data_IF_541484923990
#
_entry.id   IF_541484923990
#
_cell.length_a   1.000
_cell.length_b   1.000
_cell.length_c   1.000
_cell.angle_alpha   90.00
_cell.angle_beta   90.00
_cell.angle_gamma   90.00
#
_symmetry.space_group_name_H-M   'P 1'
#
loop_
_entity.id
_entity.type
_entity.pdbx_description
1 polymer ?
#
# COMPACT_ATOMS: atom_id res chain seq x y z
N UNK A 1 31.53 -24.10 -12.68
CA UNK A 1 30.67 -23.82 -13.89
C UNK A 1 29.25 -23.33 -13.64
N UNK A 2 28.55 -22.29 -14.22
CA UNK A 2 28.66 -20.70 -14.76
C UNK A 2 28.49 -19.84 -14.08
N UNK A 3 29.53 -18.84 -14.06
CA UNK A 3 29.12 -17.31 -14.12
C UNK A 3 28.67 -16.84 -15.15
N UNK A 4 27.86 -16.19 -14.98
CA UNK A 4 27.64 -15.02 -16.09
C UNK A 4 26.75 -14.07 -15.18
N UNK A 5 27.88 -12.86 -15.12
CA UNK A 5 27.42 -11.85 -14.66
C UNK A 5 27.28 -10.82 -16.04
N UNK A 6 25.95 -10.33 -16.00
CA UNK A 6 25.48 -9.45 -17.32
C UNK A 6 25.17 -8.20 -16.45
N UNK A 7 26.31 -6.62 -16.13
CA UNK A 7 25.63 -5.49 -16.34
C UNK A 7 24.44 -4.94 -15.46
N UNK A 8 24.30 -4.61 -14.08
CA UNK A 8 23.21 -3.68 -13.64
C UNK A 8 24.32 -3.16 -12.44
N UNK A 9 24.68 -2.15 -12.17
CA UNK A 9 25.42 -1.29 -10.72
C UNK A 9 24.77 -2.18 -9.83
N UNK A 10 25.76 -2.51 -9.09
CA UNK A 10 25.44 -3.68 -8.11
C UNK A 10 24.86 -2.68 -6.72
N UNK A 11 25.20 -1.55 -6.75
CA UNK A 11 25.11 -0.36 -5.43
C UNK A 11 23.77 0.11 -4.96
N UNK A 12 22.54 -0.04 -6.16
CA UNK A 12 21.25 0.58 -5.78
C UNK A 12 20.46 -0.63 -6.90
N UNK A 13 19.84 -1.74 -6.04
CA UNK A 13 18.99 -2.64 -6.02
C UNK A 13 17.62 -1.84 -6.03
N UNK A 14 17.33 -1.57 -6.94
CA UNK A 14 15.63 -0.82 -7.04
C UNK A 14 14.85 -1.75 -6.93
N UNK A 15 14.68 -1.85 -5.19
CA UNK A 15 13.91 -2.44 -4.31
C UNK A 15 12.59 -1.46 -4.44
N UNK A 16 11.75 -1.50 -5.20
CA UNK A 16 10.66 -1.05 -4.95
C UNK A 16 9.80 -1.96 -4.59
N UNK A 17 9.40 -1.54 -3.25
CA UNK A 17 8.28 -1.67 -2.34
C UNK A 17 7.31 -2.07 -2.30
N UNK A 18 7.30 -3.40 -1.61
CA UNK A 18 6.18 -4.16 -2.17
C UNK A 18 5.38 -3.45 -1.56
N UNK A 19 4.01 -4.05 -2.59
CA UNK A 19 2.23 -3.15 -2.14
C UNK A 19 2.04 -3.71 -1.39
N UNK A 20 2.43 -4.07 0.28
CA UNK A 20 1.80 -5.53 1.57
C UNK A 20 1.03 -3.93 2.16
N UNK A 21 0.30 -4.33 2.67
CA UNK A 21 -0.86 -3.59 3.92
C UNK A 21 -0.71 -4.66 4.94
N UNK A 22 -0.50 -4.62 6.25
CA UNK A 22 -0.91 -5.14 7.72
C UNK A 22 -1.71 -4.33 8.21
N UNK A 23 -3.19 -5.33 8.56
CA UNK A 23 -4.10 -4.49 9.56
C UNK A 23 -4.08 -5.19 10.83
N UNK A 24 -3.98 -4.59 11.95
CA UNK A 24 -4.57 -5.42 13.33
C UNK A 24 -5.77 -6.26 13.14
N UNK A 25 -6.37 -6.89 13.98
CA UNK A 25 -7.09 -7.49 13.90
C UNK A 25 -8.39 -6.83 13.62
N UNK A 26 -8.12 -6.30 14.58
CA UNK A 26 -9.59 -4.90 14.70
C UNK A 26 -9.37 -3.87 13.16
N UNK A 27 -8.72 -4.10 12.29
CA UNK A 27 -9.03 -3.30 10.80
C UNK A 27 -8.12 -1.83 11.35
N UNK A 28 -7.10 -2.08 11.79
CA UNK A 28 -6.45 -0.86 12.05
C UNK A 28 -4.67 -0.74 11.57
N UNK A 29 -4.39 0.46 11.14
CA UNK A 29 -3.25 0.13 10.20
C UNK A 29 -2.19 -0.08 11.17
N UNK A 30 -1.61 -0.94 10.91
CA UNK A 30 -0.05 -1.06 11.53
C UNK A 30 1.16 -0.75 10.19
N UNK A 31 1.18 -0.66 9.52
CA UNK A 31 2.58 -1.10 8.67
C UNK A 31 1.99 -1.28 7.19
N UNK A 32 2.91 -0.64 6.30
CA UNK A 32 3.21 -0.72 5.14
C UNK A 32 4.63 -1.66 4.20
N UNK A 33 4.67 -1.75 2.88
CA UNK A 33 5.37 -2.40 2.24
C UNK A 33 6.52 -3.76 3.04
N UNK A 34 7.88 -2.74 3.33
CA UNK A 34 8.85 -4.51 3.43
C UNK A 34 8.72 -4.40 5.31
N UNK A 35 8.10 -3.58 6.23
CA UNK A 35 7.94 -3.54 7.60
C UNK A 35 6.64 -4.28 7.85
N UNK A 36 5.89 -4.40 6.79
CA UNK A 36 4.19 -5.22 6.80
C UNK A 36 4.20 -6.34 6.22
N UNK A 37 5.52 -6.67 5.78
CA UNK A 37 5.94 -8.00 5.40
C UNK A 37 6.85 -8.57 6.06
N UNK A 38 7.98 -8.14 7.20
CA UNK A 38 8.52 -8.72 7.49
C UNK A 38 8.16 -8.79 8.82
N UNK A 39 7.49 -8.26 9.44
CA UNK A 39 6.42 -8.34 10.54
C UNK A 39 5.47 -9.53 10.93
N UNK A 40 5.01 -9.88 9.68
CA UNK A 40 3.86 -10.53 9.48
C UNK A 40 4.61 -11.89 9.37
N UNK A 41 5.99 -11.85 8.85
CA UNK A 41 6.25 -13.54 8.92
C UNK A 41 7.23 -13.67 9.83
N UNK A 42 7.23 -12.43 10.73
CA UNK A 42 8.01 -12.88 11.98
C UNK A 42 7.50 -13.25 13.08
N UNK A 43 5.85 -13.55 12.70
CA UNK A 43 4.82 -13.46 13.55
C UNK A 43 4.84 -15.36 13.93
N UNK A 44 4.40 -15.59 15.29
CA UNK A 44 3.97 -16.96 15.27
C UNK A 44 2.90 -17.39 14.45
N UNK A 45 2.63 -18.65 13.61
CA UNK A 45 1.70 -18.82 13.27
C UNK A 45 0.35 -18.58 13.32
N UNK A 46 0.62 -19.36 14.98
CA UNK A 46 -1.08 -18.70 15.63
C UNK A 46 -1.85 -17.81 15.09
N UNK A 47 -0.65 -16.48 15.92
CA UNK A 47 -1.24 -14.92 16.30
C UNK A 47 -1.14 -14.35 14.75
N UNK A 48 -0.40 -15.27 13.64
CA UNK A 48 -0.39 -14.54 12.18
C UNK A 48 -2.03 -14.82 11.41
N UNK A 49 -2.40 -15.48 12.09
CA UNK A 49 -4.11 -15.97 11.73
C UNK A 49 -4.75 -14.73 12.03
N UNK A 50 -4.72 -13.81 13.27
CA UNK A 50 -5.75 -13.04 13.70
C UNK A 50 -5.21 -11.59 12.59
N UNK A 51 -3.82 -11.83 11.84
CA UNK A 51 -3.31 -10.71 11.47
C UNK A 51 -3.85 -10.26 10.34
N UNK A 52 -4.53 -9.01 9.66
CA UNK A 52 -5.17 -8.83 7.94
C UNK A 52 -3.85 -8.80 7.35
N UNK A 53 -3.07 -9.56 6.56
CA UNK A 53 -2.12 -9.32 5.62
C UNK A 53 -2.68 -9.01 4.30
N UNK A 54 -2.13 -8.15 3.15
CA UNK A 54 -2.96 -8.09 2.40
C UNK A 54 -1.27 -7.51 1.19
N UNK A 55 -0.95 -9.01 0.69
CA UNK A 55 -0.13 -8.86 -0.22
C UNK A 55 -0.09 -8.59 -2.08
N UNK A 56 0.52 -7.81 -2.63
CA UNK A 56 0.29 -7.35 -3.96
C UNK A 56 -0.81 -6.71 -3.83
N UNK A 57 -2.00 -6.35 -3.35
CA UNK A 57 -2.92 -5.58 -3.45
C UNK A 57 -3.57 -4.65 -4.33
N UNK A 58 -2.34 -4.02 -4.70
CA UNK A 58 -2.41 -3.26 -6.13
C UNK A 58 -3.16 -4.07 -7.28
N UNK A 59 -2.39 -5.60 -7.68
CA UNK A 59 -2.69 -6.25 -8.67
C UNK A 59 -4.03 -6.48 -8.58
N UNK A 60 -4.49 -7.10 -7.65
CA UNK A 60 -6.33 -7.61 -7.23
C UNK A 60 -7.10 -6.52 -7.85
N UNK A 61 -7.00 -5.07 -7.83
CA UNK A 61 -8.01 -4.50 -8.02
C UNK A 61 -7.50 -4.19 -10.06
N UNK A 62 -6.48 -4.14 -10.35
CA UNK A 62 -6.40 -4.44 -11.52
C UNK A 62 -6.84 -5.48 -12.79
N UNK A 63 -6.48 -6.92 -12.15
CA UNK A 63 -7.71 -8.03 -12.28
C UNK A 63 -8.79 -8.19 -12.33
N UNK A 64 -9.57 -7.46 -11.75
CA UNK A 64 -11.00 -7.84 -11.61
C UNK A 64 -11.81 -6.76 -12.65
N UNK A 65 -12.26 -7.74 -12.98
CA UNK A 65 -13.63 -7.29 -14.63
C UNK A 65 -14.31 -6.18 -14.21
N UNK A 66 -15.11 -6.49 -12.71
CA UNK A 66 -16.10 -5.69 -11.99
C UNK A 66 -16.14 -5.07 -10.90
N UNK A 67 -14.89 -4.15 -10.93
CA UNK A 67 -14.37 -3.11 -9.52
C UNK A 67 -15.79 -2.30 -9.53
N UNK A 68 -16.09 -2.42 -7.93
CA UNK A 68 -16.87 -1.96 -7.67
C UNK A 68 -16.67 -1.09 -6.41
N UNK A 69 -17.23 -0.26 -5.56
CA UNK A 69 -16.93 0.56 -4.47
C UNK A 69 -16.99 -0.55 -3.40
N UNK A 70 -17.70 -1.48 -3.53
CA UNK A 70 -18.10 -2.41 -2.43
C UNK A 70 -17.30 -3.97 -2.57
N UNK A 71 -16.26 -4.06 -3.57
CA UNK A 71 -14.99 -4.65 -3.65
C UNK A 71 -14.27 -4.78 -2.32
N UNK A 72 -14.21 -6.54 -1.62
CA UNK A 72 -13.38 -6.92 -0.94
C UNK A 72 -12.33 -7.38 -1.24
N UNK A 73 -11.03 -7.13 -0.58
CA UNK A 73 -10.14 -8.08 -0.88
C UNK A 73 -9.94 -9.27 0.47
N UNK A 74 -9.49 -10.32 -0.02
CA UNK A 74 -9.22 -11.25 1.20
C UNK A 74 -7.79 -11.08 1.13
N UNK A 75 -7.91 -10.75 2.88
CA UNK A 75 -6.20 -10.75 3.69
C UNK A 75 -6.21 -12.55 3.38
N UNK A 76 -4.64 -12.58 3.61
CA UNK A 76 -3.85 -14.17 3.55
C UNK A 76 -4.67 -15.21 5.05
N UNK A 77 -5.64 -14.69 5.82
CA UNK A 77 -5.79 -15.47 6.44
C UNK A 77 -7.64 -15.65 6.47
N UNK A 78 -7.67 -15.62 5.31
CA UNK A 78 -8.99 -15.86 4.83
C UNK A 78 -10.60 -14.78 4.69
N UNK A 79 -10.35 -13.57 5.91
CA UNK A 79 -10.74 -12.98 5.98
C UNK A 79 -10.73 -11.65 5.11
N UNK A 80 -12.16 -10.88 4.89
CA UNK A 80 -12.75 -10.03 3.89
C UNK A 80 -12.25 -8.44 4.39
N UNK A 81 -12.27 -7.56 3.62
CA UNK A 81 -11.93 -6.19 3.93
C UNK A 81 -12.15 -5.58 2.31
N UNK A 82 -13.13 -4.13 2.66
CA UNK A 82 -13.24 -3.35 2.04
C UNK A 82 -11.97 -2.96 0.94
N UNK A 83 -11.99 -3.33 -0.34
CA UNK A 83 -10.58 -2.74 -0.84
C UNK A 83 -10.67 -1.24 -0.94
N UNK A 84 -11.40 -0.51 -1.18
CA UNK A 84 -11.47 1.32 -0.73
C UNK A 84 -10.82 1.26 0.49
N UNK A 85 -11.07 0.77 1.90
CA UNK A 85 -10.71 0.69 2.62
C UNK A 85 -9.19 0.42 3.51
N UNK A 86 -8.57 -0.67 2.36
CA UNK A 86 -7.12 -0.94 2.51
C UNK A 86 -6.50 0.00 1.56
N UNK A 87 -6.77 0.71 0.65
CA UNK A 87 -6.33 1.71 -0.03
C UNK A 87 -6.43 2.97 0.48
N UNK A 88 -6.93 3.46 1.06
CA UNK A 88 -7.13 4.60 2.26
C UNK A 88 -6.04 4.49 3.17
N UNK A 89 -5.99 3.38 3.78
CA UNK A 89 -4.73 3.03 4.51
C UNK A 89 -3.37 3.37 4.00
N UNK A 90 -2.88 2.86 2.69
CA UNK A 90 -2.18 2.98 1.25
C UNK A 90 -2.13 4.41 1.84
N UNK A 91 -2.51 5.30 1.04
CA UNK A 91 -2.40 6.73 0.85
C UNK A 91 -2.65 7.25 2.21
N UNK A 92 -3.10 7.08 2.87
CA UNK A 92 -3.16 7.93 4.72
C UNK A 92 -1.68 7.94 4.77
N UNK A 93 -0.68 6.61 4.73
CA UNK A 93 0.41 6.25 5.30
C UNK A 93 1.63 6.94 3.86
N UNK A 94 1.13 6.78 2.82
CA UNK A 94 2.44 7.91 2.11
C UNK A 94 1.86 8.98 2.07
N UNK A 95 0.87 10.04 2.85
CA UNK A 95 0.94 11.31 3.31
C UNK A 95 1.06 11.45 4.21
N UNK A 96 1.13 11.14 5.44
CA UNK A 96 1.70 11.00 6.75
C UNK A 96 3.18 11.04 6.76
N UNK A 97 3.63 10.14 5.94
CA UNK A 97 4.93 9.67 5.56
C UNK A 97 6.29 11.26 4.96
N UNK A 98 5.42 11.11 4.39
CA UNK A 98 5.49 12.27 2.99
C UNK A 98 5.46 14.01 4.09
N UNK A 99 4.60 13.94 4.64
CA UNK A 99 4.50 15.01 5.68
C UNK A 99 5.54 15.13 6.82
N UNK A 100 5.96 13.81 7.53
CA UNK A 100 6.93 13.90 8.45
C UNK A 100 8.19 14.08 8.20
N UNK A 101 8.48 13.50 6.69
CA UNK A 101 10.09 13.54 6.26
C UNK A 101 10.34 15.65 5.78
N UNK A 102 9.22 16.04 5.55
CA UNK A 102 9.34 17.14 5.06
C UNK A 102 9.31 18.21 6.13
N UNK A 103 8.75 17.82 7.53
CA UNK A 103 8.95 18.45 8.89
C UNK A 103 10.41 18.19 9.31
N UNK A 104 11.07 16.75 9.18
CA UNK A 104 12.04 16.76 9.93
C UNK A 104 13.03 17.66 8.84
N UNK A 105 13.17 17.88 7.64
CA UNK A 105 14.18 18.45 6.72
C UNK A 105 13.78 20.08 7.09
N UNK A 106 12.73 20.05 7.23
CA UNK A 106 12.45 21.79 7.14
C UNK A 106 12.01 22.17 8.76
N UNK A 107 12.74 23.95 9.19
CA UNK A 107 12.08 24.18 10.04
C UNK A 107 10.57 24.73 9.93
N UNK A 108 9.88 24.51 9.54
CA UNK A 108 8.36 25.64 8.94
C UNK A 108 7.41 23.99 8.62
N UNK A 109 6.44 24.51 9.39
CA UNK A 109 5.11 23.57 9.52
C UNK A 109 4.22 23.68 8.68
N UNK A 110 4.10 23.07 7.60
CA UNK A 110 3.51 22.77 6.63
C UNK A 110 2.10 22.76 7.00
N UNK A 111 1.40 23.25 6.46
CA UNK A 111 -0.64 23.43 7.29
C UNK A 111 -0.77 22.21 6.32
N UNK A 112 -1.89 21.39 5.98
CA UNK A 112 -2.03 20.20 6.00
C UNK A 112 -2.94 20.50 4.40
N UNK A 113 -3.58 21.92 3.74
CA UNK A 113 -3.85 22.73 2.90
C UNK A 113 -2.98 23.14 1.76
N UNK A 114 -1.56 23.43 2.62
CA UNK A 114 -0.92 23.30 1.46
C UNK A 114 -0.25 22.57 0.62
N UNK A 115 -0.42 21.38 0.88
CA UNK A 115 -0.05 20.46 -0.05
C UNK A 115 -0.91 19.76 -1.53
N UNK A 116 -0.52 20.01 -2.72
CA UNK A 116 -1.17 19.39 -3.31
C UNK A 116 -0.87 18.12 -3.54
N UNK A 117 -1.48 17.18 -3.56
CA UNK A 117 -1.48 15.62 -3.96
C UNK A 117 -1.43 15.17 -5.49
N UNK A 118 -0.49 14.16 -5.96
CA UNK A 118 -1.14 13.91 -7.34
C UNK A 118 -0.16 12.67 -7.35
N UNK A 119 -2.14 11.45 -7.29
CA UNK A 119 -1.68 10.57 -7.59
C UNK A 119 -1.74 9.89 -9.12
N UNK A 120 -0.56 8.88 -9.57
CA UNK A 120 -0.26 8.40 -10.51
C UNK A 120 -1.18 6.81 -11.06
N UNK A 121 -1.84 6.88 -11.62
CA UNK A 121 -2.49 5.37 -11.51
C UNK A 121 -2.46 4.71 -13.49
N UNK A 122 -1.81 3.54 -13.62
CA UNK A 122 -1.47 3.38 -15.42
C UNK A 122 -2.63 3.40 -15.89
N UNK A 123 -1.93 3.54 -17.35
CA UNK A 123 -2.53 4.37 -18.44
C UNK A 123 -3.60 2.96 -18.72
N UNK A 124 -3.23 1.68 -18.38
CA UNK A 124 -4.14 0.48 -19.04
C UNK A 124 -4.93 -0.47 -18.20
N UNK A 125 -4.91 0.81 -16.94
CA UNK A 125 -6.10 0.32 -15.91
C UNK A 125 -8.05 1.12 -16.34
N UNK A 126 -8.72 0.56 -16.53
CA UNK A 126 -10.01 0.57 -16.63
C UNK A 126 -10.96 1.72 -16.20
N UNK A 127 -11.77 2.63 -16.79
CA UNK A 127 -12.12 3.77 -15.86
C UNK A 127 -12.92 3.64 -14.02
N UNK A 128 -12.86 2.50 -14.11
CA UNK A 128 -13.73 2.20 -12.88
C UNK A 128 -12.54 2.07 -11.83
N UNK A 129 -11.44 1.55 -11.76
CA UNK A 129 -10.33 1.41 -11.23
C UNK A 129 -10.10 2.88 -11.18
N UNK A 130 -9.78 3.36 -12.21
CA UNK A 130 -9.47 5.05 -11.75
C UNK A 130 -10.59 5.62 -10.97
N UNK A 131 -11.56 5.90 -11.36
CA UNK A 131 -12.31 6.48 -10.41
C UNK A 131 -12.34 5.93 -8.97
N UNK A 132 -11.97 4.48 -8.56
CA UNK A 132 -11.87 3.96 -7.24
C UNK A 132 -10.78 4.26 -6.56
N UNK A 133 -9.88 4.61 -7.27
CA UNK A 133 -8.64 5.22 -6.77
C UNK A 133 -8.64 6.89 -6.14
N UNK A 134 -9.95 7.59 -6.98
CA UNK A 134 -10.04 8.89 -6.73
C UNK A 134 -10.99 8.71 -5.62
N UNK A 135 -11.58 7.88 -5.73
CA UNK A 135 -12.60 7.81 -4.23
C UNK A 135 -12.18 7.26 -2.74
N UNK A 136 -11.05 6.09 -2.91
CA UNK A 136 -9.47 6.18 -1.85
C UNK A 136 -8.78 7.52 -1.22
N UNK A 137 -8.66 8.29 -2.83
CA UNK A 137 -7.83 9.65 -2.28
C UNK A 137 -8.69 10.45 -1.31
N UNK A 138 -10.22 10.81 -1.96
CA UNK A 138 -11.20 11.66 -1.14
C UNK A 138 -11.41 11.14 0.42
N UNK A 139 -11.42 10.12 0.65
CA UNK A 139 -11.23 9.27 1.97
C UNK A 139 -10.16 9.27 3.11
N UNK A 140 -9.25 10.19 2.60
CA UNK A 140 -7.87 10.42 3.13
C UNK A 140 -7.14 12.15 3.47
N UNK A 141 -8.67 12.81 2.77
CA UNK A 141 -8.15 14.52 2.82
C UNK A 141 -6.98 14.41 1.89
#
# INVERSE_FOLDING_TARGET
QNRRWEGGDPGVANQKSPTCLLLTPDLRFHSFGFAARDFYHDLDPEEARLWLYFDKFKMKIHSTSDLTMETELEAVNGRRVRALEVFAHALRFFREHALKEVKDQSSTVLEGDQVRWVITVPAVWRQPAKQFMREAAYLVG
#
